data_IF_122215265273
#
_entry.id   IF_122215265273
#
_cell.length_a   1.000
_cell.length_b   1.000
_cell.length_c   1.000
_cell.angle_alpha   90.00
_cell.angle_beta   90.00
_cell.angle_gamma   90.00
#
_symmetry.space_group_name_H-M   'P 1'
#
loop_
_entity.id
_entity.type
_entity.pdbx_description
1 polymer ?
#
# COMPACT_ATOMS: atom_id res chain seq x y z
N UNK A 1 14.31 -49.96 27.92
CA UNK A 1 14.35 -49.22 26.79
C UNK A 1 15.30 -48.20 26.13
N UNK A 2 16.35 -47.76 25.62
CA UNK A 2 17.19 -46.51 25.96
C UNK A 2 16.33 -45.59 25.39
N UNK A 3 17.02 -44.71 26.26
CA UNK A 3 16.06 -43.29 26.65
C UNK A 3 16.79 -42.50 25.39
N UNK A 4 16.55 -42.22 24.05
CA UNK A 4 16.70 -41.03 23.25
C UNK A 4 16.73 -39.61 24.04
N UNK A 5 17.50 -39.28 24.07
CA UNK A 5 17.82 -37.69 24.64
C UNK A 5 18.33 -36.61 23.14
N UNK A 6 16.98 -36.15 23.38
CA UNK A 6 16.47 -34.60 21.90
C UNK A 6 17.18 -33.56 22.52
N UNK A 7 18.10 -32.77 21.43
CA UNK A 7 18.98 -31.55 21.60
C UNK A 7 17.02 -30.53 21.44
N UNK A 8 17.59 -29.56 21.94
CA UNK A 8 16.51 -28.51 21.72
C UNK A 8 17.04 -27.32 21.36
N UNK A 9 16.22 -26.88 20.14
CA UNK A 9 17.23 -25.07 19.52
C UNK A 9 16.92 -24.30 20.08
N UNK A 10 16.00 -23.94 21.57
CA UNK A 10 16.04 -23.03 22.32
C UNK A 10 15.30 -21.45 21.44
N UNK A 11 14.38 -21.76 20.46
CA UNK A 11 13.10 -20.84 19.74
C UNK A 11 12.53 -20.25 20.63
N UNK A 12 12.66 -18.68 20.45
CA UNK A 12 12.04 -17.75 21.52
C UNK A 12 10.16 -18.25 20.86
N UNK A 13 9.13 -18.05 21.60
CA UNK A 13 7.85 -17.94 21.28
C UNK A 13 7.57 -17.17 20.00
N UNK A 14 6.28 -17.06 19.18
CA UNK A 14 6.09 -15.89 18.34
C UNK A 14 6.02 -14.81 19.19
N UNK A 15 6.08 -13.69 18.71
CA UNK A 15 6.04 -12.18 19.31
C UNK A 15 4.52 -11.98 19.68
N UNK A 16 3.75 -12.56 18.35
CA UNK A 16 2.11 -12.69 18.50
C UNK A 16 1.60 -13.36 18.75
N UNK A 17 0.85 -13.73 20.13
CA UNK A 17 0.00 -14.74 20.15
C UNK A 17 -1.16 -15.25 19.23
N UNK A 18 -1.68 -15.98 19.60
CA UNK A 18 -3.19 -16.38 18.84
C UNK A 18 -4.71 -15.27 18.66
N UNK A 19 -4.26 -15.09 20.36
CA UNK A 19 -6.21 -14.72 20.76
C UNK A 19 -5.36 -13.01 20.47
N UNK A 20 -4.37 -12.27 20.20
CA UNK A 20 -4.24 -11.06 19.93
C UNK A 20 -4.24 -10.95 18.23
N UNK A 21 -3.85 -11.81 17.78
CA UNK A 21 -4.16 -11.86 16.32
C UNK A 21 -5.39 -11.98 15.79
N UNK A 22 -6.36 -12.62 16.46
CA UNK A 22 -8.03 -12.83 16.57
C UNK A 22 -8.25 -11.52 16.97
N UNK A 23 -8.08 -11.12 18.11
CA UNK A 23 -8.50 -9.13 18.57
C UNK A 23 -8.21 -8.58 17.53
N UNK A 24 -7.47 -8.42 16.57
CA UNK A 24 -7.65 -7.43 15.44
C UNK A 24 -8.64 -7.24 14.61
N UNK A 25 -9.04 -5.36 14.67
CA UNK A 25 -10.32 -5.04 14.24
C UNK A 25 -9.58 -3.67 13.70
N UNK A 26 -10.75 -3.38 12.48
CA UNK A 26 -9.75 -2.02 11.52
C UNK A 26 -11.40 -1.47 11.89
N UNK A 27 -11.07 -0.48 12.37
CA UNK A 27 -12.04 0.81 12.44
C UNK A 27 -12.39 1.43 10.47
N UNK A 28 -11.21 1.12 9.83
CA UNK A 28 -11.43 1.10 8.56
C UNK A 28 -12.62 0.27 7.39
N UNK A 29 -13.38 -0.17 8.09
CA UNK A 29 -14.03 -1.19 7.01
C UNK A 29 -14.96 -0.65 6.80
N UNK A 30 -15.53 0.35 7.35
CA UNK A 30 -16.96 0.87 7.43
C UNK A 30 -17.22 1.77 5.70
N UNK A 31 -18.26 1.93 4.86
CA UNK A 31 -18.49 2.23 3.91
C UNK A 31 -18.21 3.99 3.41
N UNK A 32 -17.96 4.35 4.52
CA UNK A 32 -17.39 5.87 4.93
C UNK A 32 -15.88 6.11 4.11
N UNK A 33 -15.36 5.21 4.58
CA UNK A 33 -13.69 5.25 4.30
C UNK A 33 -13.77 4.85 2.93
N UNK A 34 -14.19 3.54 2.61
CA UNK A 34 -14.27 3.00 1.07
C UNK A 34 -14.77 4.20 0.23
N UNK A 35 -15.97 4.89 0.71
CA UNK A 35 -16.24 6.10 -0.12
C UNK A 35 -15.56 7.27 -0.56
N UNK A 36 -14.63 7.82 0.82
CA UNK A 36 -13.57 8.75 0.71
C UNK A 36 -12.26 8.36 -0.08
N UNK A 37 -11.77 6.98 -0.02
CA UNK A 37 -11.04 6.49 -0.51
C UNK A 37 -11.55 6.60 -2.18
N UNK A 38 -12.70 5.98 -2.51
CA UNK A 38 -12.75 6.45 -4.22
C UNK A 38 -12.90 7.80 -4.58
N UNK A 39 -13.51 8.74 -4.02
CA UNK A 39 -13.84 10.08 -3.93
C UNK A 39 -11.56 10.57 -3.90
N UNK A 40 -11.09 10.60 -3.66
CA UNK A 40 -9.91 10.39 -3.29
C UNK A 40 -9.26 10.11 -4.90
N UNK A 41 -9.32 8.86 -5.13
CA UNK A 41 -8.42 8.33 -6.13
C UNK A 41 -9.37 9.26 -7.53
N UNK A 42 -10.73 9.44 -7.65
CA UNK A 42 -10.59 10.16 -8.48
C UNK A 42 -9.95 11.64 -8.77
N UNK A 43 -9.73 12.43 -7.70
CA UNK A 43 -9.29 13.65 -7.53
C UNK A 43 -7.69 13.59 -8.16
N UNK A 44 -7.17 12.28 -7.50
CA UNK A 44 -6.08 12.50 -8.17
C UNK A 44 -5.87 12.03 -9.43
N UNK A 45 -6.84 10.93 -9.84
CA UNK A 45 -6.95 10.95 -11.18
C UNK A 45 -7.32 11.80 -11.97
N UNK A 46 -8.06 12.82 -11.92
CA UNK A 46 -8.12 14.20 -12.70
C UNK A 46 -6.90 15.19 -12.52
N UNK A 47 -5.88 14.90 -11.45
CA UNK A 47 -4.99 15.98 -11.34
C UNK A 47 -3.73 15.22 -12.35
N UNK A 48 -3.92 14.07 -12.58
CA UNK A 48 -2.89 12.99 -13.17
C UNK A 48 -2.80 13.27 -14.85
N UNK A 49 -4.48 13.32 -14.98
CA UNK A 49 -4.87 12.99 -16.58
C UNK A 49 -5.26 14.47 -16.94
N UNK A 50 -5.95 15.75 -16.05
CA UNK A 50 -5.72 16.87 -16.62
C UNK A 50 -4.46 17.77 -17.21
N UNK A 51 -4.78 18.26 -18.36
CA UNK A 51 -3.35 19.29 -18.97
C UNK A 51 -2.65 19.90 -18.08
N UNK A 52 -2.84 19.91 -16.99
CA UNK A 52 -1.79 20.33 -15.86
C UNK A 52 -0.90 19.70 -15.73
N UNK A 53 -0.59 18.00 -15.46
CA UNK A 53 0.72 17.21 -15.47
C UNK A 53 1.00 17.36 -17.18
N UNK A 54 0.82 17.77 -17.90
CA UNK A 54 0.82 17.53 -19.32
C UNK A 54 1.77 18.59 -19.54
N UNK A 55 1.19 20.17 -18.95
CA UNK A 55 1.98 21.44 -19.03
C UNK A 55 2.76 21.47 -17.95
N UNK A 56 3.55 20.31 -16.73
CA UNK A 56 4.17 20.12 -16.37
C UNK A 56 5.49 20.16 -16.70
N UNK A 57 6.43 20.33 -16.19
CA UNK A 57 8.20 20.27 -16.27
C UNK A 57 8.31 18.51 -16.17
N UNK A 58 8.94 18.14 -17.10
CA UNK A 58 9.33 16.64 -17.35
C UNK A 58 9.94 15.96 -15.61
N UNK A 59 10.30 17.43 -14.95
CA UNK A 59 11.13 16.84 -13.34
C UNK A 59 9.57 16.32 -12.61
N UNK A 60 8.76 17.48 -12.75
CA UNK A 60 7.49 17.44 -12.38
C UNK A 60 6.74 16.71 -11.86
N UNK A 61 6.57 15.96 -13.52
CA UNK A 61 5.68 14.30 -13.62
C UNK A 61 6.63 13.49 -13.02
N UNK A 62 8.23 12.91 -12.72
CA UNK A 62 8.39 12.27 -12.57
C UNK A 62 8.47 12.37 -10.66
N UNK A 63 8.25 13.49 -10.75
CA UNK A 63 8.33 13.53 -8.96
C UNK A 63 6.86 13.32 -8.35
N UNK A 64 5.80 13.66 -9.23
CA UNK A 64 4.21 12.69 -9.17
C UNK A 64 4.60 11.34 -9.25
N UNK A 65 5.06 10.61 -10.06
CA UNK A 65 5.28 9.33 -10.10
C UNK A 65 6.19 8.47 -8.96
N UNK A 66 7.34 9.42 -8.38
CA UNK A 66 7.90 8.66 -7.43
C UNK A 66 7.03 8.87 -5.63
N UNK A 67 6.33 9.79 -5.85
CA UNK A 67 5.77 9.83 -5.25
C UNK A 67 4.26 9.02 -4.76
N UNK A 68 3.82 8.66 -5.92
CA UNK A 68 2.79 7.65 -5.80
C UNK A 68 3.47 6.01 -5.78
N UNK A 69 4.78 6.21 -6.04
CA UNK A 69 5.36 4.53 -5.87
C UNK A 69 5.73 4.63 -4.54
N UNK A 70 6.32 5.57 -3.78
CA UNK A 70 6.69 5.98 -1.98
C UNK A 70 5.21 6.05 -1.05
N UNK A 71 4.33 6.60 -1.35
CA UNK A 71 2.59 6.48 -0.90
C UNK A 71 2.43 5.32 -1.17
N UNK A 72 2.86 4.28 -1.64
CA UNK A 72 2.13 2.76 -2.53
C UNK A 72 0.93 2.75 -2.44
N UNK A 73 0.80 3.74 -3.43
CA UNK A 73 -0.74 3.92 -4.16
C UNK A 73 -0.72 3.88 -5.74
N UNK A 74 0.88 3.30 -6.02
CA UNK A 74 0.73 3.85 -7.74
C UNK A 74 0.05 2.87 -8.64
N UNK A 75 -0.10 1.57 -7.88
CA UNK A 75 -0.92 0.71 -8.59
C UNK A 75 -2.52 0.53 -8.91
N UNK A 76 -2.84 2.05 -8.19
CA UNK A 76 -4.23 2.71 -8.51
C UNK A 76 -4.27 3.29 -9.53
N UNK A 77 -3.63 3.91 -10.40
CA UNK A 77 -3.17 4.67 -11.55
C UNK A 77 -2.21 4.22 -12.52
N UNK A 78 -2.01 2.84 -12.76
CA UNK A 78 -1.09 2.60 -13.91
C UNK A 78 -1.12 3.19 -14.93
N UNK A 79 -2.27 2.75 -15.49
CA UNK A 79 -2.24 3.38 -17.12
C UNK A 79 -1.81 5.09 -17.30
N UNK A 80 -2.35 5.75 -16.40
CA UNK A 80 -2.02 7.33 -16.24
C UNK A 80 -0.57 7.49 -15.91
N UNK A 81 0.60 6.73 -15.44
CA UNK A 81 2.00 6.38 -15.19
C UNK A 81 2.41 6.01 -16.41
N UNK A 82 2.30 5.24 -17.26
CA UNK A 82 2.24 3.88 -18.14
C UNK A 82 2.03 5.56 -19.65
N UNK A 83 1.29 6.45 -19.62
CA UNK A 83 0.73 7.68 -20.28
C UNK A 83 1.90 8.28 -19.93
N UNK A 84 1.98 9.47 -19.16
CA UNK A 84 3.56 9.60 -18.55
C UNK A 84 4.84 9.42 -18.99
N UNK A 85 5.25 8.36 -19.03
CA UNK A 85 6.24 7.73 -19.15
C UNK A 85 6.38 7.50 -20.71
N UNK A 86 5.26 7.72 -21.20
CA UNK A 86 5.36 7.34 -22.81
C UNK A 86 5.94 8.44 -23.78
#
# INVERSE_FOLDING_TARGET
SPTIVRRTGNYKPPLWGFDFLQSLSSEYKEERYMKRGCELKEKVKLMVVEEQVMSMEPIQQLELIDNLYRLGISYHFEDEIDQILT
#
